data_IF_952266879848
#
_entry.id   IF_952266879848
#
_cell.length_a   1.000
_cell.length_b   1.000
_cell.length_c   1.000
_cell.angle_alpha   90.00
_cell.angle_beta   90.00
_cell.angle_gamma   90.00
#
_symmetry.space_group_name_H-M   'P 1'
#
loop_
_entity.id
_entity.type
_entity.pdbx_description
1 polymer ?
#
# COMPACT_ATOMS: atom_id res chain seq x y z
N UNK A 4 -4.76 1.51 -19.51
CA UNK A 4 -3.59 0.65 -19.35
C UNK A 4 -3.78 -0.29 -18.17
N UNK A 5 -2.98 -1.36 -18.14
CA UNK A 5 -3.15 -2.38 -17.10
C UNK A 5 -2.71 -1.84 -15.75
N UNK A 6 -3.42 -2.27 -14.70
CA UNK A 6 -3.25 -1.68 -13.38
C UNK A 6 -3.28 -2.78 -12.32
N UNK A 7 -2.66 -2.48 -11.18
CA UNK A 7 -2.80 -3.28 -9.97
C UNK A 7 -3.56 -2.46 -8.92
N UNK A 8 -4.34 -3.15 -8.10
CA UNK A 8 -4.98 -2.50 -6.97
C UNK A 8 -5.07 -3.49 -5.82
N UNK A 9 -5.11 -3.01 -4.57
CA UNK A 9 -5.16 -3.94 -3.45
C UNK A 9 -6.40 -4.81 -3.48
N UNK A 10 -6.22 -6.09 -3.16
CA UNK A 10 -7.32 -7.03 -3.15
C UNK A 10 -8.28 -6.70 -2.00
N UNK A 11 -9.55 -6.49 -2.34
CA UNK A 11 -10.58 -6.23 -1.36
C UNK A 11 -11.35 -7.49 -1.03
N UNK A 12 -11.95 -7.52 0.16
CA UNK A 12 -12.78 -8.67 0.54
C UNK A 12 -13.92 -8.86 -0.45
N UNK A 13 -14.53 -7.76 -0.90
CA UNK A 13 -15.62 -7.81 -1.88
C UNK A 13 -15.20 -8.45 -3.19
N UNK A 14 -13.90 -8.61 -3.44
CA UNK A 14 -13.43 -9.25 -4.65
C UNK A 14 -13.30 -10.77 -4.53
N UNK A 15 -13.46 -11.32 -3.32
CA UNK A 15 -13.14 -12.73 -3.09
C UNK A 15 -13.91 -13.64 -4.04
N UNK A 16 -15.17 -13.30 -4.31
CA UNK A 16 -15.97 -14.10 -5.24
C UNK A 16 -15.25 -14.32 -6.55
N UNK A 17 -14.79 -13.22 -7.16
CA UNK A 17 -14.01 -13.31 -8.39
C UNK A 17 -12.85 -14.29 -8.21
N UNK A 18 -12.06 -14.10 -7.13
CA UNK A 18 -10.92 -14.97 -6.87
C UNK A 18 -11.37 -16.43 -6.88
N UNK A 19 -12.46 -16.72 -6.16
CA UNK A 19 -12.94 -18.10 -6.10
C UNK A 19 -13.20 -18.62 -7.51
N UNK A 20 -13.93 -17.85 -8.31
CA UNK A 20 -14.22 -18.25 -9.68
C UNK A 20 -12.95 -18.62 -10.43
N UNK A 21 -11.89 -17.83 -10.25
CA UNK A 21 -10.58 -18.18 -10.79
C UNK A 21 -10.16 -19.57 -10.32
N UNK A 22 -9.95 -19.71 -9.01
CA UNK A 22 -9.39 -20.94 -8.46
C UNK A 22 -10.28 -22.14 -8.70
N UNK A 23 -11.53 -21.91 -9.10
CA UNK A 23 -12.44 -22.99 -9.48
C UNK A 23 -12.03 -23.62 -10.80
N UNK A 24 -11.78 -22.80 -11.81
CA UNK A 24 -11.57 -23.29 -13.16
C UNK A 24 -10.15 -23.78 -13.41
N UNK A 25 -9.15 -23.18 -12.76
CA UNK A 25 -7.76 -23.53 -13.07
C UNK A 25 -7.33 -24.82 -12.37
N UNK A 26 -7.55 -24.91 -11.07
CA UNK A 26 -7.14 -26.08 -10.28
C UNK A 26 -8.24 -26.42 -9.28
N UNK A 27 -7.94 -27.37 -8.38
CA UNK A 27 -8.91 -27.84 -7.41
C UNK A 27 -8.34 -27.77 -6.00
N UNK A 28 -7.03 -27.51 -5.89
CA UNK A 28 -6.34 -27.46 -4.60
C UNK A 28 -5.77 -26.06 -4.40
N UNK A 29 -6.51 -25.21 -3.69
CA UNK A 29 -6.15 -23.81 -3.51
C UNK A 29 -5.90 -23.51 -2.03
N UNK A 30 -5.05 -22.52 -1.80
CA UNK A 30 -4.59 -22.18 -0.47
C UNK A 30 -4.70 -20.68 -0.23
N UNK A 31 -4.80 -20.33 1.04
CA UNK A 31 -4.86 -18.95 1.50
C UNK A 31 -4.01 -18.85 2.76
N UNK A 32 -2.94 -18.07 2.70
CA UNK A 32 -1.94 -18.01 3.76
C UNK A 32 -1.54 -19.43 4.19
N UNK A 33 -1.26 -20.25 3.18
CA UNK A 33 -0.85 -21.65 3.29
C UNK A 33 -1.87 -22.53 3.99
N UNK A 34 -3.13 -22.10 4.08
CA UNK A 34 -4.13 -23.04 4.57
C UNK A 34 -5.07 -23.44 3.44
N UNK A 35 -5.42 -24.72 3.32
CA UNK A 35 -6.21 -25.15 2.16
C UNK A 35 -7.68 -24.80 2.31
N UNK A 36 -8.31 -24.53 1.16
CA UNK A 36 -9.73 -24.21 1.17
C UNK A 36 -10.38 -24.71 -0.12
N UNK A 37 -11.66 -25.05 -0.02
CA UNK A 37 -12.46 -25.49 -1.17
C UNK A 37 -13.62 -24.55 -1.46
N UNK A 38 -14.43 -24.23 -0.45
CA UNK A 38 -15.65 -23.47 -0.66
C UNK A 38 -15.42 -21.97 -0.46
N UNK A 39 -16.39 -21.18 -0.90
CA UNK A 39 -16.28 -19.73 -0.83
C UNK A 39 -16.24 -19.23 0.61
N UNK A 40 -17.09 -19.79 1.48
CA UNK A 40 -17.11 -19.36 2.87
C UNK A 40 -15.81 -19.72 3.58
N UNK A 41 -15.17 -20.83 3.18
CA UNK A 41 -13.83 -21.14 3.68
C UNK A 41 -12.86 -20.03 3.34
N UNK A 42 -12.87 -19.60 2.08
CA UNK A 42 -12.01 -18.51 1.65
C UNK A 42 -12.28 -17.23 2.43
N UNK A 43 -13.56 -16.94 2.68
CA UNK A 43 -13.91 -15.74 3.44
C UNK A 43 -13.38 -15.83 4.87
N UNK A 44 -13.52 -16.99 5.50
CA UNK A 44 -13.04 -17.14 6.87
C UNK A 44 -11.51 -16.99 6.93
N UNK A 45 -10.79 -17.59 5.99
CA UNK A 45 -9.34 -17.41 5.96
C UNK A 45 -8.97 -15.95 5.74
N UNK A 46 -9.66 -15.27 4.81
CA UNK A 46 -9.40 -13.85 4.59
C UNK A 46 -9.56 -13.07 5.88
N UNK A 47 -10.68 -13.28 6.58
CA UNK A 47 -10.91 -12.56 7.83
C UNK A 47 -9.85 -12.90 8.87
N UNK A 48 -9.38 -14.15 8.88
CA UNK A 48 -8.42 -14.58 9.89
C UNK A 48 -7.06 -13.95 9.67
N UNK A 49 -6.64 -13.80 8.42
CA UNK A 49 -5.33 -13.28 8.08
C UNK A 49 -5.41 -11.84 7.55
N UNK A 50 -6.35 -11.06 8.09
CA UNK A 50 -6.64 -9.74 7.53
C UNK A 50 -5.44 -8.82 7.63
N UNK A 51 -4.73 -8.85 8.76
CA UNK A 51 -3.58 -7.99 8.98
C UNK A 51 -2.26 -8.74 8.80
N UNK A 52 -2.31 -10.01 8.38
CA UNK A 52 -1.11 -10.78 8.14
C UNK A 52 -0.33 -10.18 6.98
N UNK A 53 0.91 -9.76 7.25
CA UNK A 53 1.74 -9.11 6.26
C UNK A 53 2.70 -10.08 5.56
N UNK A 54 2.52 -11.38 5.76
CA UNK A 54 3.37 -12.36 5.09
C UNK A 54 2.95 -12.61 3.65
N UNK A 55 1.82 -12.05 3.20
CA UNK A 55 1.35 -12.20 1.83
C UNK A 55 0.65 -10.90 1.42
N UNK A 56 0.91 -10.47 0.19
CA UNK A 56 0.27 -9.29 -0.39
C UNK A 56 -0.39 -9.69 -1.71
N UNK A 57 -1.66 -9.34 -1.88
CA UNK A 57 -2.39 -9.75 -3.06
C UNK A 57 -2.99 -8.54 -3.76
N UNK A 58 -2.96 -8.58 -5.11
CA UNK A 58 -3.44 -7.49 -5.94
C UNK A 58 -4.39 -8.02 -6.99
N UNK A 59 -5.44 -7.25 -7.24
CA UNK A 59 -6.31 -7.46 -8.40
C UNK A 59 -5.69 -6.76 -9.60
N UNK A 60 -5.55 -7.49 -10.70
CA UNK A 60 -5.06 -6.95 -11.96
C UNK A 60 -6.27 -6.51 -12.79
N UNK A 61 -6.32 -5.22 -13.10
CA UNK A 61 -7.48 -4.54 -13.68
C UNK A 61 -7.11 -3.99 -15.05
N UNK A 62 -8.08 -4.04 -15.97
CA UNK A 62 -7.96 -3.40 -17.28
C UNK A 62 -9.19 -2.51 -17.47
N UNK A 63 -9.00 -1.21 -17.28
CA UNK A 63 -10.08 -0.22 -17.39
C UNK A 63 -11.26 -0.59 -16.50
N UNK A 64 -10.98 -0.65 -15.21
CA UNK A 64 -11.95 -0.97 -14.16
C UNK A 64 -12.61 -2.33 -14.37
N UNK A 65 -11.95 -3.23 -15.09
CA UNK A 65 -12.45 -4.58 -15.31
C UNK A 65 -11.46 -5.56 -14.72
N UNK A 66 -11.98 -6.52 -13.93
CA UNK A 66 -11.14 -7.47 -13.21
C UNK A 66 -10.71 -8.59 -14.17
N UNK A 67 -9.41 -8.66 -14.47
CA UNK A 67 -8.89 -9.67 -15.38
C UNK A 67 -7.93 -10.64 -14.72
N UNK A 68 -7.40 -10.34 -13.54
CA UNK A 68 -6.60 -11.38 -12.92
C UNK A 68 -6.18 -11.08 -11.50
N UNK A 69 -5.27 -11.91 -11.00
CA UNK A 69 -4.80 -11.88 -9.62
C UNK A 69 -3.28 -12.07 -9.55
N UNK A 70 -2.62 -11.22 -8.78
CA UNK A 70 -1.19 -11.32 -8.47
C UNK A 70 -1.05 -11.60 -6.98
N UNK A 71 -0.18 -12.55 -6.63
CA UNK A 71 0.04 -12.94 -5.24
C UNK A 71 1.53 -12.94 -4.95
N UNK A 72 1.94 -12.18 -3.94
CA UNK A 72 3.26 -12.28 -3.33
C UNK A 72 3.08 -13.05 -2.02
N UNK A 73 3.64 -14.26 -1.96
CA UNK A 73 3.47 -15.13 -0.81
C UNK A 73 4.84 -15.45 -0.23
N UNK A 74 4.84 -16.10 0.93
CA UNK A 74 6.05 -16.43 1.66
C UNK A 74 7.00 -15.23 1.71
N UNK A 75 6.46 -14.05 1.99
CA UNK A 75 7.29 -12.85 2.05
C UNK A 75 8.18 -12.94 3.28
N UNK A 76 9.49 -12.82 3.08
CA UNK A 76 10.48 -12.87 4.15
C UNK A 76 11.18 -11.52 4.19
N UNK A 77 10.88 -10.73 5.21
CA UNK A 77 11.42 -9.38 5.30
C UNK A 77 12.84 -9.33 5.84
N UNK A 78 13.38 -10.44 6.32
CA UNK A 78 14.78 -10.49 6.75
C UNK A 78 15.69 -10.88 5.60
N UNK A 79 15.38 -11.98 4.92
CA UNK A 79 16.13 -12.40 3.74
C UNK A 79 15.69 -11.66 2.48
N UNK A 80 14.68 -10.80 2.58
CA UNK A 80 14.15 -9.99 1.47
C UNK A 80 13.96 -10.84 0.21
N UNK A 81 12.98 -11.74 0.31
CA UNK A 81 12.56 -12.56 -0.82
C UNK A 81 11.07 -12.82 -0.69
N UNK A 82 10.44 -13.12 -1.84
CA UNK A 82 9.04 -13.48 -1.87
C UNK A 82 8.78 -14.36 -3.07
N UNK A 83 7.84 -15.29 -2.92
CA UNK A 83 7.41 -16.12 -4.03
C UNK A 83 6.28 -15.42 -4.77
N UNK A 84 6.23 -15.63 -6.07
CA UNK A 84 5.27 -14.95 -6.93
C UNK A 84 4.36 -15.96 -7.60
N UNK A 85 3.06 -15.65 -7.61
CA UNK A 85 2.06 -16.48 -8.27
C UNK A 85 1.10 -15.57 -9.02
N UNK A 86 0.75 -15.96 -10.24
CA UNK A 86 -0.12 -15.14 -11.07
C UNK A 86 -1.20 -16.04 -11.66
N UNK A 87 -2.42 -15.51 -11.71
CA UNK A 87 -3.55 -16.20 -12.33
C UNK A 87 -4.30 -15.19 -13.19
N UNK A 88 -4.62 -15.57 -14.41
CA UNK A 88 -5.35 -14.69 -15.31
C UNK A 88 -6.59 -15.41 -15.82
N UNK A 89 -7.71 -14.70 -15.84
CA UNK A 89 -8.97 -15.25 -16.33
C UNK A 89 -8.79 -15.77 -17.75
N UNK A 90 -9.17 -17.02 -18.03
CA UNK A 90 -9.00 -17.56 -19.40
C UNK A 90 -9.83 -16.81 -20.44
N UNK A 91 -10.80 -16.00 -20.03
CA UNK A 91 -11.52 -15.15 -20.97
C UNK A 91 -10.68 -13.98 -21.44
N UNK A 92 -9.41 -13.92 -21.05
CA UNK A 92 -8.54 -12.80 -21.41
C UNK A 92 -7.16 -13.28 -21.87
N UNK A 93 -7.06 -14.54 -22.28
CA UNK A 93 -5.80 -15.08 -22.79
C UNK A 93 -5.55 -14.58 -24.21
N UNK A 94 -4.29 -14.27 -24.50
CA UNK A 94 -3.88 -13.78 -25.80
C UNK A 94 -3.47 -12.31 -25.79
N UNK A 95 -4.07 -11.51 -24.93
CA UNK A 95 -3.71 -10.09 -24.81
C UNK A 95 -2.33 -9.87 -24.20
N UNK A 96 -1.64 -10.95 -23.80
CA UNK A 96 -0.34 -10.81 -23.18
C UNK A 96 -0.35 -10.20 -21.80
N UNK A 97 -1.48 -10.30 -21.10
CA UNK A 97 -1.60 -9.67 -19.79
C UNK A 97 -0.72 -10.33 -18.74
N UNK A 98 -0.36 -11.61 -18.95
CA UNK A 98 0.49 -12.31 -17.99
C UNK A 98 1.81 -11.58 -17.79
N UNK A 99 2.49 -11.25 -18.90
CA UNK A 99 3.79 -10.60 -18.80
C UNK A 99 3.69 -9.22 -18.18
N UNK A 100 2.66 -8.45 -18.55
CA UNK A 100 2.53 -7.11 -17.98
C UNK A 100 2.21 -7.16 -16.49
N UNK A 101 1.33 -8.06 -16.07
CA UNK A 101 1.03 -8.20 -14.65
C UNK A 101 2.27 -8.67 -13.88
N UNK A 102 3.04 -9.58 -14.46
CA UNK A 102 4.28 -10.01 -13.83
C UNK A 102 5.26 -8.83 -13.70
N UNK A 103 5.31 -7.96 -14.72
CA UNK A 103 6.18 -6.80 -14.65
C UNK A 103 5.72 -5.82 -13.57
N UNK A 104 4.41 -5.57 -13.48
CA UNK A 104 3.85 -4.76 -12.42
C UNK A 104 4.24 -5.31 -11.04
N UNK A 105 4.07 -6.62 -10.85
CA UNK A 105 4.40 -7.23 -9.57
C UNK A 105 5.89 -7.13 -9.28
N UNK A 106 6.73 -7.29 -10.31
CA UNK A 106 8.17 -7.12 -10.16
C UNK A 106 8.49 -5.71 -9.68
N UNK A 107 7.87 -4.70 -10.32
CA UNK A 107 8.10 -3.32 -9.92
C UNK A 107 7.67 -3.08 -8.47
N UNK A 108 6.51 -3.62 -8.09
CA UNK A 108 6.05 -3.46 -6.71
C UNK A 108 7.03 -4.10 -5.73
N UNK A 109 7.45 -5.33 -6.00
CA UNK A 109 8.29 -6.05 -5.07
C UNK A 109 9.67 -5.41 -4.94
N UNK A 110 10.26 -4.99 -6.06
CA UNK A 110 11.62 -4.46 -6.01
C UNK A 110 11.68 -2.99 -5.63
N UNK A 111 10.69 -2.19 -6.04
CA UNK A 111 10.72 -0.75 -5.87
C UNK A 111 9.92 -0.26 -4.67
N UNK A 112 8.91 -1.01 -4.23
CA UNK A 112 8.10 -0.61 -3.08
C UNK A 112 8.49 -1.43 -1.86
N UNK A 113 8.44 -2.75 -1.99
CA UNK A 113 8.76 -3.64 -0.88
C UNK A 113 10.25 -3.74 -0.59
N UNK A 114 11.11 -3.24 -1.49
CA UNK A 114 12.56 -3.27 -1.32
C UNK A 114 13.07 -4.71 -1.18
N UNK A 115 12.49 -5.61 -1.97
CA UNK A 115 12.90 -7.01 -1.95
C UNK A 115 14.21 -7.19 -2.72
N UNK A 116 14.97 -8.22 -2.33
CA UNK A 116 16.21 -8.55 -3.00
C UNK A 116 16.03 -9.62 -4.06
N UNK A 117 15.05 -10.51 -3.90
CA UNK A 117 14.90 -11.65 -4.78
C UNK A 117 13.42 -11.97 -4.96
N UNK A 118 13.03 -12.28 -6.20
CA UNK A 118 11.73 -12.84 -6.50
C UNK A 118 11.94 -14.21 -7.11
N UNK A 119 11.10 -15.17 -6.74
CA UNK A 119 11.18 -16.50 -7.30
C UNK A 119 9.77 -17.05 -7.51
N UNK A 120 9.68 -18.00 -8.44
CA UNK A 120 8.41 -18.65 -8.75
C UNK A 120 8.69 -20.10 -9.11
N UNK A 121 7.63 -20.90 -9.03
CA UNK A 121 7.69 -22.33 -9.30
C UNK A 121 6.58 -22.70 -10.27
N UNK A 122 6.93 -23.35 -11.38
CA UNK A 122 5.97 -23.76 -12.38
C UNK A 122 6.12 -25.25 -12.65
N UNK A 123 5.03 -25.87 -13.11
CA UNK A 123 5.12 -27.27 -13.54
C UNK A 123 6.00 -27.35 -14.77
N UNK A 124 6.79 -28.43 -14.86
CA UNK A 124 7.72 -28.52 -15.98
C UNK A 124 7.00 -28.80 -17.30
N UNK A 125 5.72 -29.22 -17.27
CA UNK A 125 4.93 -29.32 -18.49
C UNK A 125 4.61 -27.95 -19.08
N UNK A 126 4.32 -26.96 -18.23
CA UNK A 126 3.89 -25.64 -18.71
C UNK A 126 5.13 -24.94 -19.26
N UNK A 127 5.41 -25.21 -20.55
CA UNK A 127 6.60 -24.62 -21.18
C UNK A 127 6.36 -23.17 -21.57
N UNK A 128 5.09 -22.81 -21.68
CA UNK A 128 4.66 -21.43 -21.90
C UNK A 128 5.03 -20.55 -20.73
N UNK A 129 4.79 -21.04 -19.53
CA UNK A 129 5.11 -20.28 -18.34
C UNK A 129 6.59 -20.08 -18.26
N UNK A 130 7.36 -21.11 -18.56
CA UNK A 130 8.81 -20.95 -18.56
C UNK A 130 9.23 -19.91 -19.58
N UNK A 131 8.60 -19.90 -20.77
CA UNK A 131 9.02 -18.91 -21.76
C UNK A 131 8.59 -17.49 -21.40
N UNK A 132 7.37 -17.30 -20.91
CA UNK A 132 6.99 -15.94 -20.49
C UNK A 132 7.93 -15.45 -19.39
N UNK A 133 8.24 -16.31 -18.42
CA UNK A 133 9.06 -15.85 -17.31
C UNK A 133 10.50 -15.59 -17.74
N UNK A 134 11.04 -16.41 -18.66
CA UNK A 134 12.34 -16.10 -19.23
C UNK A 134 12.29 -14.81 -20.03
N UNK A 135 11.17 -14.57 -20.72
CA UNK A 135 10.96 -13.32 -21.44
C UNK A 135 11.10 -12.12 -20.52
N UNK A 136 10.42 -12.14 -19.37
CA UNK A 136 10.45 -10.97 -18.50
C UNK A 136 11.73 -10.88 -17.68
N UNK A 137 12.63 -11.85 -17.79
CA UNK A 137 13.95 -11.75 -17.18
C UNK A 137 14.29 -12.78 -16.12
N UNK A 138 13.43 -13.76 -15.86
CA UNK A 138 13.74 -14.77 -14.85
C UNK A 138 14.79 -15.74 -15.36
N UNK A 139 15.63 -16.21 -14.46
CA UNK A 139 16.62 -17.24 -14.75
C UNK A 139 16.21 -18.52 -14.04
N UNK A 140 16.45 -19.65 -14.72
CA UNK A 140 16.16 -20.94 -14.10
C UNK A 140 17.11 -21.15 -12.93
N UNK A 141 16.54 -21.52 -11.77
CA UNK A 141 17.30 -21.69 -10.55
C UNK A 141 17.40 -23.14 -10.10
N UNK A 142 16.38 -23.94 -10.37
CA UNK A 142 16.45 -25.33 -9.98
C UNK A 142 15.32 -26.15 -10.58
N UNK A 143 15.45 -27.46 -10.46
CA UNK A 143 14.43 -28.40 -10.91
C UNK A 143 14.09 -29.31 -9.74
N UNK A 144 12.88 -29.16 -9.20
CA UNK A 144 12.43 -29.92 -8.05
C UNK A 144 11.79 -31.22 -8.52
N UNK A 145 12.23 -32.33 -7.93
CA UNK A 145 11.92 -33.67 -8.42
C UNK A 145 10.64 -34.18 -7.77
N UNK A 146 9.69 -34.60 -8.60
CA UNK A 146 8.39 -35.12 -8.15
C UNK A 146 7.79 -34.22 -7.09
N UNK A 147 7.82 -32.91 -7.35
CA UNK A 147 7.38 -31.95 -6.35
C UNK A 147 5.86 -31.90 -6.23
N UNK A 148 5.12 -32.16 -7.30
CA UNK A 148 3.66 -32.06 -7.21
C UNK A 148 2.98 -33.29 -7.76
N UNK A 149 2.08 -33.88 -6.99
CA UNK A 149 1.24 -34.95 -7.52
C UNK A 149 0.11 -34.31 -8.32
N UNK A 150 0.21 -34.40 -9.64
CA UNK A 150 -0.75 -33.76 -10.55
C UNK A 150 -1.51 -34.87 -11.26
N UNK A 151 -2.83 -34.84 -11.10
CA UNK A 151 -3.80 -35.69 -11.81
C UNK A 151 -3.25 -37.05 -12.23
N UNK A 152 -2.84 -37.84 -11.24
CA UNK A 152 -2.51 -39.24 -11.43
C UNK A 152 -1.04 -39.58 -11.32
N UNK A 153 -0.13 -38.61 -11.47
CA UNK A 153 1.28 -38.94 -11.31
C UNK A 153 2.07 -37.71 -10.90
N UNK A 154 3.31 -37.94 -10.48
CA UNK A 154 4.15 -36.87 -9.97
C UNK A 154 4.76 -36.07 -11.10
N UNK A 155 4.86 -34.76 -10.90
CA UNK A 155 5.47 -33.84 -11.84
C UNK A 155 6.61 -33.11 -11.14
N UNK A 156 7.65 -32.85 -11.91
CA UNK A 156 8.75 -31.99 -11.52
C UNK A 156 8.34 -30.53 -11.70
N UNK A 157 9.12 -29.64 -11.11
CA UNK A 157 8.83 -28.22 -11.20
C UNK A 157 10.11 -27.44 -11.47
N UNK A 158 9.96 -26.32 -12.16
CA UNK A 158 11.07 -25.42 -12.42
C UNK A 158 10.94 -24.24 -11.47
N UNK A 159 11.99 -23.99 -10.70
CA UNK A 159 12.08 -22.82 -9.84
C UNK A 159 12.97 -21.80 -10.54
N UNK A 160 12.41 -20.60 -10.78
CA UNK A 160 13.11 -19.52 -11.46
C UNK A 160 13.14 -18.31 -10.54
N UNK A 161 14.14 -17.44 -10.73
CA UNK A 161 14.36 -16.33 -9.82
C UNK A 161 14.95 -15.15 -10.56
N UNK A 162 14.92 -14.00 -9.90
CA UNK A 162 15.46 -12.75 -10.45
C UNK A 162 15.73 -11.82 -9.28
N UNK A 163 16.72 -10.94 -9.46
CA UNK A 163 17.23 -10.14 -8.35
C UNK A 163 17.07 -8.65 -8.61
N UNK A 164 17.15 -7.89 -7.51
CA UNK A 164 16.78 -6.47 -7.53
C UNK A 164 17.68 -5.66 -8.46
N UNK A 165 18.99 -5.79 -8.32
CA UNK A 165 19.90 -4.94 -9.08
C UNK A 165 19.84 -5.28 -10.57
N UNK A 166 19.68 -6.57 -10.89
CA UNK A 166 19.46 -6.97 -12.27
C UNK A 166 18.20 -6.32 -12.83
N UNK A 167 17.16 -6.21 -12.01
CA UNK A 167 15.91 -5.61 -12.48
C UNK A 167 16.04 -4.11 -12.69
N UNK A 168 16.69 -3.41 -11.77
CA UNK A 168 16.76 -1.95 -11.85
C UNK A 168 17.52 -1.48 -13.09
N UNK A 169 18.48 -2.26 -13.57
CA UNK A 169 19.29 -1.87 -14.71
C UNK A 169 18.70 -2.27 -16.06
N UNK A 170 17.45 -2.75 -16.08
CA UNK A 170 16.76 -3.02 -17.33
C UNK A 170 15.53 -2.12 -17.49
N UNK B 4 -16.54 28.77 3.48
CA UNK B 4 -15.13 28.79 3.90
C UNK B 4 -14.68 27.40 4.33
N UNK B 5 -13.36 27.19 4.33
CA UNK B 5 -12.81 25.87 4.63
C UNK B 5 -12.95 25.55 6.11
N UNK B 6 -13.27 24.29 6.42
CA UNK B 6 -13.53 23.93 7.80
C UNK B 6 -13.01 22.53 8.07
N UNK B 7 -12.83 22.22 9.35
CA UNK B 7 -12.50 20.88 9.82
C UNK B 7 -13.69 20.27 10.55
N UNK B 8 -13.82 18.95 10.45
CA UNK B 8 -14.82 18.25 11.24
C UNK B 8 -14.24 16.90 11.63
N UNK B 9 -14.69 16.31 12.73
CA UNK B 9 -14.13 15.03 13.17
C UNK B 9 -14.36 13.93 12.14
N UNK B 10 -13.34 13.11 11.93
CA UNK B 10 -13.42 12.00 11.00
C UNK B 10 -14.41 10.96 11.51
N UNK B 11 -15.41 10.64 10.68
CA UNK B 11 -16.39 9.62 11.01
C UNK B 11 -16.03 8.31 10.32
N UNK B 12 -16.50 7.21 10.90
CA UNK B 12 -16.26 5.90 10.29
C UNK B 12 -16.82 5.84 8.88
N UNK B 13 -18.00 6.43 8.65
CA UNK B 13 -18.62 6.45 7.33
C UNK B 13 -17.77 7.18 6.30
N UNK B 14 -16.75 7.93 6.72
CA UNK B 14 -15.88 8.62 5.79
C UNK B 14 -14.71 7.78 5.32
N UNK B 15 -14.50 6.60 5.91
CA UNK B 15 -13.28 5.83 5.65
C UNK B 15 -13.09 5.56 4.17
N UNK B 16 -14.19 5.28 3.45
CA UNK B 16 -14.12 5.04 2.02
C UNK B 16 -13.37 6.17 1.32
N UNK B 17 -13.82 7.41 1.55
CA UNK B 17 -13.12 8.57 0.99
C UNK B 17 -11.64 8.51 1.33
N UNK B 18 -11.33 8.31 2.62
CA UNK B 18 -9.94 8.24 3.05
C UNK B 18 -9.18 7.22 2.23
N UNK B 19 -9.76 6.03 2.06
CA UNK B 19 -9.09 4.99 1.31
C UNK B 19 -8.74 5.48 -0.08
N UNK B 20 -9.71 6.07 -0.79
CA UNK B 20 -9.47 6.56 -2.14
C UNK B 20 -8.27 7.50 -2.14
N UNK B 21 -8.24 8.43 -1.18
CA UNK B 21 -7.08 9.31 -1.04
C UNK B 21 -5.81 8.49 -0.99
N UNK B 22 -5.67 7.68 0.06
CA UNK B 22 -4.43 6.96 0.28
C UNK B 22 -4.13 6.00 -0.86
N UNK B 23 -5.12 5.67 -1.68
CA UNK B 23 -4.84 4.81 -2.82
C UNK B 23 -4.16 5.57 -3.94
N UNK B 24 -4.67 6.77 -4.28
CA UNK B 24 -4.12 7.47 -5.44
C UNK B 24 -2.80 8.16 -5.09
N UNK B 25 -2.67 8.63 -3.85
CA UNK B 25 -1.48 9.36 -3.44
C UNK B 25 -0.34 8.43 -3.09
N UNK B 26 -0.60 7.36 -2.34
CA UNK B 26 0.44 6.47 -1.85
C UNK B 26 -0.01 5.03 -2.07
N UNK B 27 0.81 4.07 -1.64
CA UNK B 27 0.44 2.67 -1.72
C UNK B 27 0.75 1.99 -0.39
N UNK B 28 1.52 2.66 0.46
CA UNK B 28 1.91 2.12 1.77
C UNK B 28 1.39 3.09 2.82
N UNK B 29 0.21 2.79 3.36
CA UNK B 29 -0.48 3.66 4.29
C UNK B 29 -0.64 2.99 5.65
N UNK B 30 -0.74 3.83 6.68
CA UNK B 30 -0.75 3.37 8.06
C UNK B 30 -1.93 3.97 8.80
N UNK B 31 -2.33 3.28 9.85
CA UNK B 31 -3.40 3.71 10.75
C UNK B 31 -2.95 3.37 12.16
N UNK B 32 -2.75 4.40 12.98
CA UNK B 32 -2.16 4.24 14.30
C UNK B 32 -0.89 3.37 14.23
N UNK B 33 -0.05 3.72 13.26
CA UNK B 33 1.25 3.07 13.01
C UNK B 33 1.11 1.58 12.67
N UNK B 34 -0.08 1.12 12.26
CA UNK B 34 -0.16 -0.22 11.72
C UNK B 34 -0.45 -0.17 10.23
N UNK B 35 0.21 -0.98 9.41
CA UNK B 35 0.05 -0.84 7.95
C UNK B 35 -1.24 -1.48 7.46
N UNK B 36 -1.78 -0.90 6.39
CA UNK B 36 -3.00 -1.43 5.80
C UNK B 36 -3.00 -1.20 4.30
N UNK B 37 -3.64 -2.12 3.58
CA UNK B 37 -3.80 -2.02 2.13
C UNK B 37 -5.27 -1.94 1.72
N UNK B 38 -6.11 -2.85 2.21
CA UNK B 38 -7.48 -2.97 1.75
C UNK B 38 -8.42 -2.18 2.65
N UNK B 39 -9.65 -1.98 2.16
CA UNK B 39 -10.63 -1.18 2.88
C UNK B 39 -11.04 -1.82 4.20
N UNK B 40 -11.26 -3.13 4.21
CA UNK B 40 -11.67 -3.81 5.45
C UNK B 40 -10.54 -3.78 6.47
N UNK B 41 -9.29 -3.80 6.02
CA UNK B 41 -8.16 -3.60 6.93
C UNK B 41 -8.27 -2.25 7.64
N UNK B 42 -8.53 -1.21 6.86
CA UNK B 42 -8.69 0.14 7.43
C UNK B 42 -9.86 0.18 8.41
N UNK B 43 -10.98 -0.49 8.07
CA UNK B 43 -12.13 -0.50 8.97
C UNK B 43 -11.80 -1.20 10.29
N UNK B 44 -11.11 -2.35 10.21
CA UNK B 44 -10.77 -3.09 11.43
C UNK B 44 -9.80 -2.28 12.29
N UNK B 45 -8.81 -1.63 11.67
CA UNK B 45 -7.89 -0.78 12.42
C UNK B 45 -8.62 0.37 13.07
N UNK B 46 -9.54 1.02 12.34
CA UNK B 46 -10.35 2.09 12.91
C UNK B 46 -11.11 1.60 14.13
N UNK B 47 -11.80 0.47 14.01
CA UNK B 47 -12.56 -0.06 15.13
C UNK B 47 -11.66 -0.39 16.32
N UNK B 48 -10.44 -0.88 16.05
CA UNK B 48 -9.55 -1.29 17.12
C UNK B 48 -9.03 -0.08 17.91
N UNK B 49 -8.75 1.03 17.22
CA UNK B 49 -8.17 2.21 17.83
C UNK B 49 -9.21 3.32 18.00
N UNK B 50 -10.46 2.94 18.27
CA UNK B 50 -11.55 3.90 18.25
C UNK B 50 -11.36 4.99 19.30
N UNK B 51 -10.94 4.61 20.51
CA UNK B 51 -10.77 5.55 21.61
C UNK B 51 -9.31 5.91 21.85
N UNK B 52 -8.40 5.43 21.00
CA UNK B 52 -6.99 5.77 21.14
C UNK B 52 -6.79 7.26 20.93
N UNK B 53 -6.27 7.93 21.95
CA UNK B 53 -6.11 9.38 21.93
C UNK B 53 -4.73 9.83 21.46
N UNK B 54 -3.92 8.91 20.93
CA UNK B 54 -2.61 9.28 20.40
C UNK B 54 -2.68 9.87 19.00
N UNK B 55 -3.85 9.85 18.37
CA UNK B 55 -4.02 10.41 17.03
C UNK B 55 -5.41 11.05 16.92
N UNK B 56 -5.45 12.20 16.25
CA UNK B 56 -6.69 12.91 15.96
C UNK B 56 -6.77 13.14 14.47
N UNK B 57 -7.90 12.79 13.86
CA UNK B 57 -8.04 12.93 12.41
C UNK B 57 -9.27 13.76 12.10
N UNK B 58 -9.14 14.65 11.11
CA UNK B 58 -10.19 15.56 10.72
C UNK B 58 -10.38 15.49 9.21
N UNK B 59 -11.64 15.52 8.80
CA UNK B 59 -11.95 15.76 7.40
C UNK B 59 -11.98 17.27 7.18
N UNK B 60 -11.22 17.75 6.19
CA UNK B 60 -11.28 19.15 5.81
C UNK B 60 -12.27 19.26 4.66
N UNK B 61 -13.31 20.07 4.89
CA UNK B 61 -14.51 20.20 4.07
C UNK B 61 -14.62 21.62 3.53
N UNK B 62 -15.14 21.74 2.31
CA UNK B 62 -15.46 23.02 1.69
C UNK B 62 -16.92 23.00 1.27
N UNK B 63 -17.77 23.66 2.05
CA UNK B 63 -19.22 23.73 1.81
C UNK B 63 -19.82 22.32 1.69
N UNK B 64 -19.72 21.59 2.80
CA UNK B 64 -20.25 20.23 2.93
C UNK B 64 -19.70 19.28 1.87
N UNK B 65 -18.53 19.60 1.31
CA UNK B 65 -17.87 18.74 0.34
C UNK B 65 -16.52 18.30 0.90
N UNK B 66 -16.23 17.01 0.82
CA UNK B 66 -15.02 16.44 1.40
C UNK B 66 -13.86 16.73 0.47
N UNK B 67 -12.89 17.53 0.93
CA UNK B 67 -11.76 17.89 0.11
C UNK B 67 -10.43 17.34 0.62
N UNK B 68 -10.33 16.93 1.88
CA UNK B 68 -9.10 16.28 2.26
C UNK B 68 -9.11 15.75 3.68
N UNK B 69 -7.90 15.40 4.14
CA UNK B 69 -7.69 14.76 5.43
C UNK B 69 -6.52 15.43 6.16
N UNK B 70 -6.73 15.75 7.43
CA UNK B 70 -5.70 16.24 8.33
C UNK B 70 -5.50 15.19 9.41
N UNK B 71 -4.23 14.88 9.72
CA UNK B 71 -3.91 13.88 10.73
C UNK B 71 -2.88 14.47 11.70
N UNK B 72 -3.22 14.45 12.98
CA UNK B 72 -2.26 14.67 14.07
C UNK B 72 -1.94 13.31 14.66
N UNK B 73 -0.70 12.86 14.49
CA UNK B 73 -0.28 11.55 14.93
C UNK B 73 0.86 11.70 15.92
N UNK B 74 1.25 10.57 16.53
CA UNK B 74 2.28 10.53 17.56
C UNK B 74 2.10 11.65 18.57
N UNK B 75 0.86 11.86 19.02
CA UNK B 75 0.58 12.89 20.01
C UNK B 75 1.18 12.46 21.35
N UNK B 76 2.03 13.31 21.90
CA UNK B 76 2.67 13.08 23.19
C UNK B 76 2.20 14.18 24.13
N UNK B 77 1.34 13.82 25.09
CA UNK B 77 0.75 14.82 25.97
C UNK B 77 1.67 15.22 27.11
N UNK B 78 2.81 14.55 27.28
CA UNK B 78 3.79 14.95 28.28
C UNK B 78 4.81 15.92 27.69
N UNK B 79 5.42 15.56 26.57
CA UNK B 79 6.32 16.47 25.88
C UNK B 79 5.58 17.48 25.02
N UNK B 80 4.25 17.37 24.95
CA UNK B 80 3.35 18.27 24.21
C UNK B 80 3.88 18.55 22.80
N UNK B 81 3.86 17.49 21.99
CA UNK B 81 4.23 17.58 20.58
C UNK B 81 3.38 16.60 19.80
N UNK B 82 3.25 16.87 18.50
CA UNK B 82 2.53 15.98 17.61
C UNK B 82 3.05 16.15 16.18
N UNK B 83 3.04 15.05 15.44
CA UNK B 83 3.40 15.09 14.03
C UNK B 83 2.16 15.36 13.20
N UNK B 84 2.34 16.07 12.09
CA UNK B 84 1.23 16.48 11.25
C UNK B 84 1.37 15.90 9.86
N UNK B 85 0.25 15.43 9.31
CA UNK B 85 0.21 14.89 7.96
C UNK B 85 -1.04 15.42 7.28
N UNK B 86 -0.91 15.83 6.02
CA UNK B 86 -2.00 16.45 5.29
C UNK B 86 -2.13 15.79 3.92
N UNK B 87 -3.37 15.58 3.49
CA UNK B 87 -3.66 15.07 2.15
C UNK B 87 -4.83 15.87 1.57
N UNK B 88 -4.68 16.30 0.32
CA UNK B 88 -5.73 17.02 -0.39
C UNK B 88 -5.99 16.30 -1.70
N UNK B 89 -7.27 16.13 -2.04
CA UNK B 89 -7.65 15.50 -3.30
C UNK B 89 -6.98 16.24 -4.45
N UNK B 90 -6.27 15.55 -5.35
CA UNK B 90 -5.61 16.24 -6.47
C UNK B 90 -6.56 16.96 -7.41
N UNK B 91 -7.86 16.71 -7.30
CA UNK B 91 -8.86 17.46 -8.07
C UNK B 91 -9.04 18.88 -7.57
N UNK B 92 -8.22 19.35 -6.64
CA UNK B 92 -8.39 20.67 -6.04
C UNK B 92 -7.09 21.46 -5.96
N UNK B 93 -6.10 21.15 -6.81
CA UNK B 93 -4.87 21.92 -6.77
C UNK B 93 -5.09 23.30 -7.36
N UNK B 94 -4.50 24.31 -6.72
CA UNK B 94 -4.64 25.69 -7.11
C UNK B 94 -5.45 26.52 -6.13
N UNK B 95 -6.44 25.90 -5.47
CA UNK B 95 -7.22 26.62 -4.47
C UNK B 95 -6.45 26.91 -3.19
N UNK B 96 -5.21 26.43 -3.06
CA UNK B 96 -4.46 26.68 -1.85
C UNK B 96 -5.00 26.00 -0.62
N UNK B 97 -5.73 24.90 -0.77
CA UNK B 97 -6.38 24.26 0.37
C UNK B 97 -5.37 23.64 1.32
N UNK B 98 -4.19 23.26 0.83
CA UNK B 98 -3.17 22.67 1.71
C UNK B 98 -2.79 23.63 2.83
N UNK B 99 -2.47 24.89 2.48
CA UNK B 99 -2.03 25.84 3.49
C UNK B 99 -3.16 26.19 4.45
N UNK B 100 -4.39 26.34 3.94
CA UNK B 100 -5.52 26.69 4.79
C UNK B 100 -5.85 25.56 5.76
N UNK B 101 -5.83 24.32 5.28
CA UNK B 101 -6.05 23.18 6.15
C UNK B 101 -4.93 23.05 7.19
N UNK B 102 -3.69 23.29 6.77
CA UNK B 102 -2.58 23.25 7.72
C UNK B 102 -2.74 24.31 8.80
N UNK B 103 -3.24 25.49 8.43
CA UNK B 103 -3.50 26.54 9.43
C UNK B 103 -4.61 26.14 10.38
N UNK B 104 -5.67 25.53 9.86
CA UNK B 104 -6.73 24.97 10.70
C UNK B 104 -6.16 23.99 11.72
N UNK B 105 -5.31 23.08 11.24
CA UNK B 105 -4.71 22.08 12.12
C UNK B 105 -3.79 22.74 13.16
N UNK B 106 -3.05 23.78 12.76
CA UNK B 106 -2.23 24.51 13.72
C UNK B 106 -3.09 25.11 14.82
N UNK B 107 -4.20 25.75 14.44
CA UNK B 107 -5.07 26.35 15.44
C UNK B 107 -5.61 25.29 16.39
N UNK B 108 -6.01 24.13 15.87
CA UNK B 108 -6.52 23.08 16.74
C UNK B 108 -5.42 22.60 17.69
N UNK B 109 -4.23 22.33 17.17
CA UNK B 109 -3.16 21.76 17.99
C UNK B 109 -2.68 22.74 19.06
N UNK B 110 -2.51 24.02 18.70
CA UNK B 110 -1.94 24.97 19.64
C UNK B 110 -2.98 25.57 20.57
N UNK B 111 -4.22 25.77 20.10
CA UNK B 111 -5.23 26.47 20.87
C UNK B 111 -6.19 25.55 21.59
N UNK B 112 -6.39 24.33 21.10
CA UNK B 112 -7.28 23.35 21.73
C UNK B 112 -6.49 22.30 22.48
N UNK B 113 -5.56 21.63 21.81
CA UNK B 113 -4.75 20.57 22.43
C UNK B 113 -3.67 21.12 23.35
N UNK B 114 -3.39 22.42 23.32
CA UNK B 114 -2.38 23.04 24.17
C UNK B 114 -1.00 22.43 23.92
N UNK B 115 -0.70 22.17 22.65
CA UNK B 115 0.59 21.60 22.27
C UNK B 115 1.68 22.66 22.29
N UNK B 116 2.91 22.21 22.51
CA UNK B 116 4.07 23.11 22.49
C UNK B 116 4.77 23.11 21.14
N UNK B 117 4.72 22.01 20.41
CA UNK B 117 5.47 21.88 19.16
C UNK B 117 4.69 21.03 18.17
N UNK B 118 4.71 21.45 16.91
CA UNK B 118 4.22 20.65 15.80
C UNK B 118 5.39 20.39 14.87
N UNK B 119 5.45 19.17 14.32
CA UNK B 119 6.50 18.83 13.37
C UNK B 119 5.91 17.97 12.26
N UNK B 120 6.58 17.99 11.12
CA UNK B 120 6.19 17.21 9.96
C UNK B 120 7.43 16.78 9.21
N UNK B 121 7.25 15.76 8.36
CA UNK B 121 8.34 15.19 7.56
C UNK B 121 7.87 15.12 6.12
N UNK B 122 8.66 15.69 5.22
CA UNK B 122 8.34 15.68 3.80
C UNK B 122 9.52 15.09 3.04
N UNK B 123 9.23 14.52 1.87
CA UNK B 123 10.33 14.15 0.99
C UNK B 123 11.02 15.41 0.51
N UNK B 124 12.35 15.35 0.42
CA UNK B 124 13.11 16.52 0.00
C UNK B 124 12.93 16.79 -1.49
N UNK B 125 12.36 15.85 -2.23
CA UNK B 125 11.98 16.10 -3.62
C UNK B 125 10.87 17.13 -3.70
N UNK B 126 9.85 17.00 -2.86
CA UNK B 126 8.67 17.87 -2.95
C UNK B 126 9.06 19.23 -2.37
N UNK B 127 9.57 20.10 -3.24
CA UNK B 127 9.91 21.44 -2.78
C UNK B 127 8.67 22.31 -2.64
N UNK B 128 7.55 21.91 -3.26
CA UNK B 128 6.34 22.70 -3.14
C UNK B 128 5.68 22.52 -1.78
N UNK B 129 5.80 21.32 -1.18
CA UNK B 129 5.34 21.16 0.19
C UNK B 129 6.21 21.95 1.16
N UNK B 130 7.53 21.93 0.94
CA UNK B 130 8.42 22.72 1.78
C UNK B 130 8.07 24.20 1.66
N UNK B 131 7.71 24.64 0.45
CA UNK B 131 7.34 26.04 0.25
C UNK B 131 6.02 26.37 0.94
N UNK B 132 5.02 25.48 0.85
CA UNK B 132 3.76 25.68 1.55
C UNK B 132 4.00 25.80 3.06
N UNK B 133 4.80 24.89 3.61
CA UNK B 133 4.99 24.85 5.06
C UNK B 133 5.82 26.03 5.54
N UNK B 134 6.81 26.45 4.75
CA UNK B 134 7.54 27.68 5.07
C UNK B 134 6.61 28.89 5.02
N UNK B 135 5.69 28.92 4.04
CA UNK B 135 4.69 29.97 3.98
C UNK B 135 3.90 30.07 5.27
N UNK B 136 3.34 28.94 5.72
CA UNK B 136 2.45 28.97 6.88
C UNK B 136 3.19 29.11 8.19
N UNK B 137 4.52 29.13 8.17
CA UNK B 137 5.31 29.45 9.34
C UNK B 137 6.22 28.35 9.85
N UNK B 138 6.31 27.20 9.18
CA UNK B 138 7.20 26.15 9.66
C UNK B 138 8.65 26.51 9.36
N UNK B 139 9.54 26.07 10.25
CA UNK B 139 10.97 26.25 10.08
C UNK B 139 11.62 24.90 9.82
N UNK B 140 12.62 24.88 8.95
CA UNK B 140 13.37 23.65 8.72
C UNK B 140 14.14 23.29 9.99
N UNK B 141 14.00 22.05 10.42
CA UNK B 141 14.63 21.57 11.64
C UNK B 141 15.72 20.54 11.40
N UNK B 142 15.59 19.71 10.38
CA UNK B 142 16.62 18.73 10.12
C UNK B 142 16.44 18.05 8.78
N UNK B 143 17.47 17.30 8.40
CA UNK B 143 17.47 16.51 7.16
C UNK B 143 17.79 15.06 7.51
N UNK B 144 16.80 14.18 7.36
CA UNK B 144 16.93 12.77 7.68
C UNK B 144 17.47 12.02 6.47
N UNK B 145 18.53 11.25 6.69
CA UNK B 145 19.30 10.65 5.60
C UNK B 145 18.75 9.27 5.25
N UNK B 146 18.42 9.08 3.98
CA UNK B 146 17.89 7.81 3.46
C UNK B 146 16.78 7.27 4.35
N UNK B 147 15.86 8.15 4.74
CA UNK B 147 14.83 7.79 5.70
C UNK B 147 13.73 6.93 5.07
N UNK B 148 13.46 7.11 3.79
CA UNK B 148 12.37 6.39 3.13
C UNK B 148 12.86 5.76 1.83
N UNK B 149 12.58 4.48 1.66
CA UNK B 149 12.80 3.81 0.38
C UNK B 149 11.63 4.14 -0.54
N UNK B 150 11.86 5.02 -1.52
CA UNK B 150 10.83 5.50 -2.42
C UNK B 150 11.14 4.98 -3.82
N UNK B 151 10.18 4.26 -4.40
CA UNK B 151 10.19 3.78 -5.77
C UNK B 151 11.59 3.51 -6.32
N UNK B 152 12.31 2.59 -5.67
CA UNK B 152 13.54 2.05 -6.19
C UNK B 152 14.80 2.50 -5.50
N UNK B 153 14.77 3.62 -4.76
CA UNK B 153 15.98 4.06 -4.08
C UNK B 153 15.62 4.91 -2.87
N UNK B 154 16.63 5.15 -2.03
CA UNK B 154 16.40 5.86 -0.79
C UNK B 154 16.37 7.37 -1.02
N UNK B 155 15.52 8.05 -0.26
CA UNK B 155 15.35 9.50 -0.33
C UNK B 155 15.64 10.13 1.02
N UNK B 156 16.18 11.34 1.00
CA UNK B 156 16.26 12.11 2.22
C UNK B 156 14.90 12.75 2.51
N UNK B 157 14.75 13.23 3.72
CA UNK B 157 13.50 13.87 4.14
C UNK B 157 13.84 15.13 4.92
N UNK B 158 12.95 16.11 4.84
CA UNK B 158 13.07 17.35 5.60
C UNK B 158 12.10 17.26 6.77
N UNK B 159 12.62 17.45 7.98
CA UNK B 159 11.81 17.57 9.18
C UNK B 159 11.68 19.04 9.50
N UNK B 160 10.44 19.53 9.56
CA UNK B 160 10.12 20.92 9.81
C UNK B 160 9.25 21.02 11.06
N UNK B 161 9.29 22.17 11.72
CA UNK B 161 8.62 22.31 13.01
C UNK B 161 8.16 23.75 13.23
N UNK B 162 7.32 23.91 14.26
CA UNK B 162 6.74 25.19 14.65
C UNK B 162 6.35 25.10 16.12
N UNK B 163 6.41 26.24 16.81
CA UNK B 163 6.21 26.28 18.25
C UNK B 163 5.05 27.19 18.62
N UNK B 164 4.54 26.98 19.85
CA UNK B 164 3.27 27.56 20.26
C UNK B 164 3.31 29.08 20.30
N UNK B 165 4.27 29.65 21.04
CA UNK B 165 4.27 31.10 21.22
C UNK B 165 4.59 31.84 19.91
N UNK B 166 5.47 31.29 19.08
CA UNK B 166 5.70 31.87 17.77
C UNK B 166 4.41 31.90 16.95
N UNK B 167 3.58 30.85 17.08
CA UNK B 167 2.30 30.84 16.40
C UNK B 167 1.37 31.90 16.97
N UNK B 168 1.32 32.00 18.30
CA UNK B 168 0.42 32.96 18.94
C UNK B 168 0.80 34.40 18.60
N UNK B 169 2.08 34.67 18.34
CA UNK B 169 2.49 36.04 18.01
C UNK B 169 2.37 36.34 16.52
N UNK B 170 1.91 35.39 15.72
CA UNK B 170 1.66 35.65 14.31
C UNK B 170 0.21 35.35 13.93
#
# INVERSE_FOLDING_TARGET
MSQDLKLRPLEREDLKFVHELNNNAHIMSYWFEEPYEAFVELQDLYDKHIHDQSERRFIVEKDNEMVGLVELVEIDYIHRRTEFQIIIDPNYQGYGYAAEATRLAMDYAFSVLNMHKIYLVVDKENEKAVHVYKKVGFMVEGELLDEFFVDGNYHNAIRMCMFQKQYFENK
MSQDLKLRPLEREDLKFVHELNNNAHIMSYWFEEPYEAFVELQDLYDKHIHDQSERRFIVEKDNEMVGLVELVEIDYIHRRTEFQIIIDPNYQGYGYAAEATRLAMDYAFSVLNMHKIYLVVDKENEKAVHVYKKVGFMVEGELLDEFFVDGNYHNAIRMCMFQKQYFENK
#
